data_IF_464605282253
#
_entry.id   IF_464605282253
#
_cell.length_a   1.000
_cell.length_b   1.000
_cell.length_c   1.000
_cell.angle_alpha   90.00
_cell.angle_beta   90.00
_cell.angle_gamma   90.00
#
_symmetry.space_group_name_H-M   'P 1'
#
loop_
_entity.id
_entity.type
_entity.pdbx_description
1 polymer ?
#
# COMPACT_ATOMS: atom_id res chain seq x y z
N UNK A 1 -2.01 1.09 10.22
CA UNK A 1 -3.02 1.00 11.68
C UNK A 1 -3.14 -0.56 12.53
N UNK A 2 -2.49 -0.67 13.29
CA UNK A 2 -2.67 -1.40 14.19
C UNK A 2 -4.21 -2.69 14.61
N UNK A 3 -5.11 -1.72 14.69
CA UNK A 3 -6.43 -1.96 14.24
C UNK A 3 -6.47 -2.71 12.58
N UNK A 4 -6.04 -2.19 12.06
CA UNK A 4 -6.48 -3.16 10.24
C UNK A 4 -5.82 -4.40 10.36
N UNK A 5 -4.48 -4.51 10.84
CA UNK A 5 -3.88 -5.24 11.44
C UNK A 5 -4.62 -6.64 11.89
N UNK A 6 -4.69 -6.34 12.90
CA UNK A 6 -5.87 -7.07 13.85
C UNK A 6 -6.95 -7.59 12.83
N UNK A 7 -7.74 -7.13 12.40
CA UNK A 7 -8.85 -7.52 11.61
C UNK A 7 -8.66 -8.32 10.57
N UNK A 8 -7.59 -7.75 9.89
CA UNK A 8 -6.97 -9.23 8.66
C UNK A 8 -6.38 -10.18 9.24
N UNK A 9 -6.19 -10.20 10.79
CA UNK A 9 -5.57 -11.83 10.99
C UNK A 9 -6.11 -12.37 11.62
N UNK A 10 -7.40 -11.61 12.11
CA UNK A 10 -9.01 -12.47 12.60
C UNK A 10 -9.60 -12.66 11.35
N UNK A 11 -9.62 -12.40 10.64
CA UNK A 11 -10.32 -12.69 9.23
C UNK A 11 -9.54 -14.02 8.83
N UNK A 12 -8.33 -14.02 8.42
CA UNK A 12 -7.24 -14.79 8.11
C UNK A 12 -7.76 -16.54 8.78
N UNK A 13 -7.77 -16.17 10.13
CA UNK A 13 -8.12 -16.79 11.47
C UNK A 13 -9.05 -17.58 10.92
N UNK A 14 -10.35 -16.81 10.80
CA UNK A 14 -12.21 -17.54 10.66
C UNK A 14 -11.92 -17.96 9.59
N UNK A 15 -11.28 -17.55 8.24
CA UNK A 15 -11.92 -18.20 7.16
C UNK A 15 -10.80 -19.49 6.91
N UNK A 16 -9.91 -19.87 8.18
CA UNK A 16 -8.76 -21.11 7.61
C UNK A 16 -7.96 -20.77 6.59
N UNK A 17 -8.18 -19.95 5.82
CA UNK A 17 -7.44 -20.01 4.88
C UNK A 17 -6.89 -18.42 4.35
N UNK A 18 -5.36 -18.72 4.04
CA UNK A 18 -4.42 -17.29 4.13
C UNK A 18 -4.48 -16.50 2.76
N UNK A 19 -5.49 -17.32 2.00
CA UNK A 19 -6.13 -16.52 0.56
C UNK A 19 -7.19 -15.82 0.87
N UNK A 20 -6.96 -14.00 -0.11
CA UNK A 20 -7.49 -13.19 -0.09
C UNK A 20 -8.81 -13.26 -0.59
N UNK A 21 -9.38 -13.90 -1.75
CA UNK A 21 -9.88 -14.54 -2.75
C UNK A 21 -10.97 -13.28 -3.38
N UNK A 22 -11.57 -13.15 -2.47
CA UNK A 22 -13.08 -12.24 -2.33
C UNK A 22 -12.91 -10.72 -1.99
N UNK A 23 -11.28 -10.37 -1.81
CA UNK A 23 -11.33 -8.85 -1.05
C UNK A 23 -10.83 -8.03 -2.25
N UNK A 24 -11.37 -6.97 -2.03
CA UNK A 24 -10.31 -5.40 -2.54
C UNK A 24 -9.45 -4.89 -1.60
N UNK A 25 -8.37 -4.41 -2.34
CA UNK A 25 -7.91 -3.59 -1.24
C UNK A 25 -7.92 -2.42 -1.62
N UNK A 26 -7.74 -1.24 -0.74
CA UNK A 26 -7.66 -0.28 -0.68
C UNK A 26 -7.04 0.51 -0.21
N UNK A 27 -5.63 1.49 -0.94
CA UNK A 27 -4.26 1.85 -0.39
C UNK A 27 -4.59 3.19 -0.92
N UNK A 28 -3.29 4.11 -0.14
CA UNK A 28 -3.29 5.76 -0.54
C UNK A 28 -2.17 5.61 -1.43
N UNK A 29 -0.97 5.14 -1.17
CA UNK A 29 0.30 5.14 -1.85
C UNK A 29 0.70 3.81 -2.78
N UNK A 30 1.05 3.39 -4.21
CA UNK A 30 1.51 2.62 -4.80
C UNK A 30 2.44 1.47 -3.95
N UNK A 31 1.97 0.24 -3.86
CA UNK A 31 2.72 -0.40 -2.78
C UNK A 31 4.18 -0.66 -3.47
N UNK A 32 5.27 -0.98 -2.68
CA UNK A 32 6.77 -1.62 -2.40
C UNK A 32 6.53 -2.74 -2.95
N UNK A 33 7.84 -3.26 -3.10
CA UNK A 33 8.24 -4.93 -4.07
C UNK A 33 7.41 -5.73 -2.33
N UNK A 34 7.55 -5.28 -1.79
CA UNK A 34 7.22 -6.22 -0.19
C UNK A 34 5.68 -6.46 -0.45
N UNK A 35 4.82 -5.45 -0.41
CA UNK A 35 3.90 -5.15 0.07
C UNK A 35 3.17 -5.85 -1.79
N UNK A 36 3.44 -5.52 -2.40
CA UNK A 36 3.01 -5.83 -4.09
C UNK A 36 2.98 -7.17 -3.78
N UNK A 37 4.00 -7.81 -3.62
CA UNK A 37 4.43 -9.45 -3.19
C UNK A 37 3.86 -10.49 -2.55
N UNK A 38 3.62 -8.92 -1.33
CA UNK A 38 2.36 -10.05 -0.55
C UNK A 38 0.97 -9.83 -1.26
N UNK A 39 0.21 -8.95 -1.53
CA UNK A 39 -0.89 -8.52 -2.50
C UNK A 39 -1.29 -10.22 -3.71
N UNK A 40 0.49 -10.51 -4.18
CA UNK A 40 -0.10 -11.53 -4.82
C UNK A 40 -0.38 -12.76 -4.26
N UNK A 41 0.95 -12.79 -3.18
CA UNK A 41 0.74 -14.12 -2.68
C UNK A 41 -0.70 -14.36 -1.53
N UNK A 42 -1.29 -13.38 -1.53
CA UNK A 42 -2.29 -13.51 -0.48
C UNK A 42 -3.75 -13.52 -1.79
N UNK A 43 -3.31 -13.61 -2.77
CA UNK A 43 -4.27 -13.60 -3.78
C UNK A 43 -5.58 -12.74 -3.84
N UNK A 44 -5.05 -11.32 -3.54
CA UNK A 44 -6.10 -10.24 -3.25
C UNK A 44 -6.51 -9.91 -4.84
N UNK A 45 -7.90 -10.05 -5.71
CA UNK A 45 -8.58 -10.14 -7.14
C UNK A 45 -8.07 -8.59 -6.95
N UNK A 46 -8.35 -7.72 -6.48
CA UNK A 46 -8.19 -6.46 -7.21
C UNK A 46 -7.57 -5.10 -6.17
N UNK A 47 -7.45 -3.96 -6.38
CA UNK A 47 -6.26 -3.25 -5.86
C UNK A 47 -6.90 -2.42 -6.01
N UNK A 48 -7.23 -0.95 -5.17
CA UNK A 48 -7.23 0.38 -5.24
C UNK A 48 -6.27 1.39 -5.33
N UNK A 49 -5.39 1.91 -5.75
CA UNK A 49 -4.75 3.06 -5.27
C UNK A 49 -4.98 4.41 -5.16
N UNK A 50 -4.83 5.32 -4.55
CA UNK A 50 -4.66 6.79 -5.10
C UNK A 50 -3.66 7.46 -5.38
N UNK A 51 -2.66 7.32 -4.90
CA UNK A 51 -1.22 7.79 -5.35
C UNK A 51 -0.07 7.14 -6.21
N UNK A 52 0.79 7.16 -7.22
CA UNK A 52 2.11 6.33 -7.46
C UNK A 52 3.16 6.86 -6.78
N UNK A 53 3.47 6.18 -6.42
CA UNK A 53 5.02 5.98 -5.86
C UNK A 53 6.38 6.06 -7.08
N UNK A 54 6.65 7.11 -7.77
CA UNK A 54 7.85 7.29 -8.53
C UNK A 54 8.93 6.19 -8.54
N UNK A 55 9.29 6.53 -6.87
CA UNK A 55 10.46 5.74 -6.41
C UNK A 55 11.00 4.01 -5.91
N UNK A 56 9.72 4.14 -5.26
CA UNK A 56 9.48 2.82 -4.82
C UNK A 56 8.44 1.72 -5.16
N UNK A 57 7.61 2.97 -6.24
CA UNK A 57 6.11 1.54 -6.63
C UNK A 57 6.31 0.46 -7.62
N UNK A 58 5.94 -0.72 -7.13
CA UNK A 58 5.59 -1.62 -8.12
C UNK A 58 4.27 -2.40 -8.58
N UNK A 59 3.66 -1.26 -8.59
CA UNK A 59 2.41 -1.68 -9.20
C UNK A 59 1.93 -0.74 -10.80
N UNK A 60 3.20 -0.28 -11.59
CA UNK A 60 3.96 0.10 -12.25
C UNK A 60 4.59 1.40 -12.96
N UNK A 61 5.23 2.08 -11.17
CA UNK A 61 6.05 2.82 -11.76
C UNK A 61 7.45 2.38 -11.84
N UNK A 62 7.78 2.01 -11.24
CA UNK A 62 9.36 1.30 -11.77
C UNK A 62 9.48 -0.03 -11.60
N UNK A 63 8.03 -1.07 -10.83
CA UNK A 63 8.33 -2.43 -11.38
C UNK A 63 6.87 -2.41 -11.68
N UNK A 64 5.75 -3.69 -12.54
CA UNK A 64 4.79 -4.02 -12.10
C UNK A 64 4.94 -5.57 -11.48
N UNK A 65 4.87 -5.48 -10.62
CA UNK A 65 4.45 -7.27 -9.68
C UNK A 65 3.26 -7.66 -9.82
N UNK A 66 2.13 -6.83 -10.00
CA UNK A 66 1.15 -7.14 -10.16
C UNK A 66 0.28 -7.97 -11.17
N UNK A 67 1.28 -7.83 -12.24
CA UNK A 67 0.65 -8.39 -13.76
C UNK A 67 1.81 -9.07 -14.45
N UNK A 68 2.77 -10.05 -13.45
CA UNK A 68 3.92 -10.56 -13.68
C UNK A 68 3.25 -11.94 -14.57
N UNK A 69 3.16 -12.29 -16.13
CA UNK A 69 2.14 -13.14 -16.14
C UNK A 69 3.13 -14.83 -15.93
N UNK A 70 4.64 -14.81 -15.53
CA UNK A 70 4.83 -15.91 -15.02
C UNK A 70 4.03 -16.13 -13.62
N UNK A 71 3.67 -15.38 -13.00
CA UNK A 71 3.04 -15.83 -11.58
C UNK A 71 1.52 -16.22 -11.64
N UNK A 72 1.10 -17.16 -10.46
CA UNK A 72 0.14 -17.71 -10.47
C UNK A 72 -1.13 -17.01 -9.96
N UNK A 73 -1.36 -15.49 -9.91
CA UNK A 73 -2.07 -14.59 -9.62
C UNK A 73 -1.91 -13.23 -10.04
N UNK A 74 -2.75 -12.93 -11.15
CA UNK A 74 -2.93 -11.39 -11.73
C UNK A 74 -3.84 -10.77 -10.91
N UNK A 75 -3.71 -9.17 -10.43
CA UNK A 75 -4.56 -8.33 -9.80
C UNK A 75 -5.37 -7.76 -10.74
N UNK A 76 -6.20 -7.19 -10.35
CA UNK A 76 -6.58 -5.71 -11.17
C UNK A 76 -6.50 -4.62 -10.48
N UNK A 77 -6.13 -3.19 -11.14
CA UNK A 77 -5.37 -2.38 -10.66
C UNK A 77 -6.37 -1.45 -11.31
N UNK A 78 -6.59 -0.41 -9.92
CA UNK A 78 -7.54 1.17 -10.26
C UNK A 78 -6.60 1.64 -9.55
N UNK A 79 -6.39 3.08 -10.18
CA UNK A 79 -5.47 4.13 -10.11
C UNK A 79 -6.52 5.24 -10.36
N UNK A 80 -5.97 6.51 -9.37
CA UNK A 80 -6.24 7.42 -9.52
C UNK A 80 -7.15 8.21 -8.64
N UNK A 81 -8.09 7.22 -7.22
CA UNK A 81 -9.02 7.30 -7.13
C UNK A 81 -8.94 8.58 -5.36
N UNK A 82 -9.09 9.57 -5.58
CA UNK A 82 -8.73 10.56 -4.77
C UNK A 82 -6.96 10.65 -4.53
N UNK A 83 -6.69 10.69 -5.72
CA UNK A 83 -5.48 10.83 -6.01
C UNK A 83 -4.52 12.46 -5.86
N UNK A 84 -5.19 13.06 -6.07
CA UNK A 84 -5.04 14.51 -4.82
C UNK A 84 -5.13 14.52 -3.68
N UNK A 85 -5.95 14.10 -2.99
CA UNK A 85 -6.32 13.94 -1.74
C UNK A 85 -5.16 13.09 -1.09
N UNK A 86 -5.26 12.22 -1.46
CA UNK A 86 -4.00 11.26 -0.72
C UNK A 86 -2.54 11.66 -1.11
N UNK A 87 -2.34 12.11 -2.07
CA UNK A 87 -0.76 13.13 -2.44
C UNK A 87 -0.43 14.42 -1.25
N UNK A 88 -1.50 14.78 -1.25
CA UNK A 88 -1.95 16.32 -0.53
C UNK A 88 -1.70 15.68 1.30
N UNK A 89 -2.23 14.62 1.60
CA UNK A 89 -2.10 14.05 3.00
C UNK A 89 -0.83 13.46 3.11
N UNK A 90 -0.02 12.96 1.81
CA UNK A 90 1.08 12.33 2.23
C UNK A 90 2.32 13.60 2.31
N UNK A 91 2.60 14.35 1.49
CA UNK A 91 2.90 15.65 1.31
C UNK A 91 3.17 16.49 2.92
N UNK A 92 1.63 16.70 3.24
CA UNK A 92 1.43 17.06 4.88
C UNK A 92 1.89 16.53 6.24
N UNK A 93 1.83 15.52 5.91
CA UNK A 93 2.30 14.39 6.75
C UNK A 93 3.91 14.59 6.93
N UNK A 94 4.69 14.25 5.87
CA UNK A 94 5.70 14.63 5.42
C UNK A 94 6.92 16.11 5.99
N UNK A 95 6.05 16.64 5.21
CA UNK A 95 6.21 18.43 6.10
C UNK A 95 6.61 18.44 7.52
N UNK A 96 5.22 18.10 8.01
CA UNK A 96 4.85 17.89 9.34
C UNK A 96 6.32 17.33 9.95
N UNK A 97 6.27 16.41 9.68
CA UNK A 97 7.98 15.45 10.36
C UNK A 97 9.06 15.90 10.30
N UNK A 98 8.99 16.64 9.06
CA UNK A 98 10.44 17.23 9.10
C UNK A 98 10.77 18.26 9.96
N UNK A 99 9.53 18.98 9.69
CA UNK A 99 9.51 20.59 10.69
C UNK A 99 9.71 20.15 12.25
N UNK A 100 9.01 19.00 12.81
CA UNK A 100 9.26 18.45 14.10
C UNK A 100 10.82 18.03 14.21
N UNK A 101 11.12 17.62 13.39
CA UNK A 101 12.76 16.94 13.41
C UNK A 101 13.90 17.86 13.34
N UNK A 102 13.40 19.42 12.53
CA UNK A 102 14.62 19.93 12.59
C UNK A 102 14.17 20.65 13.71
N UNK A 103 12.54 20.93 14.65
CA UNK A 103 12.71 21.64 16.03
C UNK A 103 13.38 20.83 17.13
N UNK A 104 13.14 18.99 16.68
CA UNK A 104 13.81 18.39 17.70
C UNK A 104 15.71 18.44 17.96
N UNK A 105 15.69 18.82 17.17
CA UNK A 105 17.48 19.13 16.28
C UNK A 105 18.17 20.45 16.94
N UNK A 106 17.20 21.63 16.85
CA UNK A 106 17.51 22.72 17.25
C UNK A 106 17.11 22.90 18.96
N UNK A 107 16.45 22.00 19.72
CA UNK A 107 16.35 21.87 20.91
C UNK A 107 17.52 21.49 21.66
N UNK A 108 17.90 20.25 21.25
CA UNK A 108 19.18 19.19 21.53
C UNK A 108 20.05 19.91 21.39
N UNK A 109 20.66 21.09 20.42
CA UNK A 109 22.02 21.76 20.52
C UNK A 109 21.69 22.62 21.82
#
# INVERSE_FOLDING_TARGET
STLMRSSAASDVYKRQDWRLEDCVMYITLEPCQMCAGAIVQARIPKVVIGSRNPKAGCAGSVLDLLHVPAFNHQVELEEGVLKEECSELLVSFFRELRQKKKANELTNR
#
